data_IF_996831986130
#
_entry.id   IF_996831986130
#
_cell.length_a   1.000
_cell.length_b   1.000
_cell.length_c   1.000
_cell.angle_alpha   90.00
_cell.angle_beta   90.00
_cell.angle_gamma   90.00
#
_symmetry.space_group_name_H-M   'P 1'
#
loop_
_entity.id
_entity.type
_entity.pdbx_description
1 polymer ?
#
# COMPACT_ATOMS: atom_id res chain seq x y z
N UNK A 1 10.01 -27.61 9.95
CA UNK A 1 8.74 -28.16 9.19
C UNK A 1 7.88 -27.86 8.47
N UNK A 2 6.86 -28.49 7.90
CA UNK A 2 5.75 -27.87 6.60
C UNK A 2 4.50 -26.89 6.76
N UNK A 3 4.58 -26.39 8.30
CA UNK A 3 4.37 -24.86 8.47
C UNK A 3 5.11 -23.99 8.73
N UNK A 4 6.23 -23.86 8.20
CA UNK A 4 7.52 -23.20 7.73
C UNK A 4 7.81 -22.56 6.28
N UNK A 5 6.99 -23.27 5.66
CA UNK A 5 6.62 -23.15 3.96
C UNK A 5 6.55 -21.30 3.80
N UNK A 6 6.68 -20.76 3.12
CA UNK A 6 6.87 -19.07 2.57
C UNK A 6 5.24 -19.36 1.58
N UNK A 7 4.87 -18.33 2.31
CA UNK A 7 3.06 -18.09 1.57
C UNK A 7 3.02 -16.38 1.22
N UNK A 8 2.97 -16.43 -0.25
CA UNK A 8 2.63 -14.39 -0.32
C UNK A 8 1.28 -14.24 0.68
N UNK A 9 0.50 -15.32 1.13
CA UNK A 9 -0.48 -14.94 2.21
C UNK A 9 0.08 -14.67 3.72
N UNK A 10 1.54 -14.35 3.77
CA UNK A 10 1.34 -14.25 4.93
C UNK A 10 2.00 -12.80 5.20
N UNK A 11 1.59 -12.05 6.39
CA UNK A 11 1.73 -11.00 7.41
C UNK A 11 3.05 -10.19 6.44
N UNK A 12 4.57 -10.65 6.68
CA UNK A 12 5.42 -9.96 5.86
C UNK A 12 5.37 -9.50 4.46
N UNK A 13 4.55 -10.71 3.38
CA UNK A 13 4.22 -10.49 2.09
C UNK A 13 3.52 -9.22 1.93
N UNK A 14 2.85 -9.07 3.01
CA UNK A 14 1.47 -7.88 3.08
C UNK A 14 2.73 -6.89 3.23
N UNK A 15 3.46 -6.64 3.94
CA UNK A 15 4.01 -5.20 4.31
C UNK A 15 5.09 -5.52 3.28
N UNK A 16 5.56 -6.41 2.29
CA UNK A 16 6.25 -6.08 0.88
C UNK A 16 5.90 -5.57 0.26
N UNK A 17 4.32 -6.28 -0.21
CA UNK A 17 4.08 -5.20 -1.21
C UNK A 17 3.63 -3.92 -0.99
N UNK A 18 3.14 -3.60 0.10
CA UNK A 18 3.23 -2.15 0.61
C UNK A 18 4.40 -0.93 0.49
N UNK A 19 5.57 -1.97 0.51
CA UNK A 19 7.22 -1.21 0.57
C UNK A 19 7.03 -0.69 -1.00
N UNK A 20 6.14 -1.68 -1.95
CA UNK A 20 6.31 -1.19 -3.34
C UNK A 20 6.17 0.51 -3.71
N UNK A 21 4.96 0.93 -3.50
CA UNK A 21 4.52 2.24 -3.40
C UNK A 21 5.10 3.29 -2.63
N UNK A 22 5.96 2.67 -1.82
CA UNK A 22 7.63 4.09 -0.73
C UNK A 22 8.75 4.03 -1.78
N UNK A 23 9.19 2.72 -2.17
CA UNK A 23 10.08 2.36 -3.31
C UNK A 23 10.08 3.06 -4.74
N UNK A 24 8.98 2.93 -5.36
CA UNK A 24 8.88 3.81 -6.76
C UNK A 24 8.28 5.23 -6.32
N UNK A 25 7.86 5.75 -4.87
CA UNK A 25 7.73 7.22 -4.86
C UNK A 25 8.73 7.99 -4.66
N UNK A 26 10.00 6.65 -4.13
CA UNK A 26 11.20 8.09 -4.01
C UNK A 26 11.56 8.13 -5.97
N UNK A 27 11.54 6.63 -6.60
CA UNK A 27 11.92 6.76 -7.83
C UNK A 27 11.46 8.40 -8.92
N UNK A 28 10.08 8.28 -8.72
CA UNK A 28 8.90 8.89 -9.20
C UNK A 28 8.91 11.00 -9.12
N UNK A 29 9.92 10.97 -7.84
CA UNK A 29 9.72 12.05 -7.07
C UNK A 29 10.06 13.30 -8.49
N UNK A 30 11.04 13.25 -8.69
CA UNK A 30 11.49 14.28 -9.84
C UNK A 30 10.48 14.39 -11.07
N UNK A 31 9.58 13.41 -11.38
CA UNK A 31 8.88 13.41 -12.83
C UNK A 31 7.44 13.71 -12.18
N UNK A 32 7.34 13.85 -11.05
CA UNK A 32 5.79 14.23 -11.00
C UNK A 32 5.47 16.18 -10.65
N UNK A 33 4.52 16.55 -11.04
CA UNK A 33 4.44 17.59 -10.53
C UNK A 33 4.36 17.93 -8.97
N UNK A 34 4.50 19.01 -8.35
CA UNK A 34 4.07 19.60 -7.49
C UNK A 34 3.83 19.46 -6.32
N UNK A 35 2.25 19.22 -7.27
CA UNK A 35 0.96 18.96 -6.48
C UNK A 35 0.00 17.70 -7.51
N UNK A 36 0.05 16.96 -6.70
CA UNK A 36 -0.16 15.21 -7.18
C UNK A 36 -1.83 15.80 -7.44
N UNK A 37 -2.78 14.95 -8.84
CA UNK A 37 -4.10 14.71 -8.66
C UNK A 37 -4.13 13.36 -7.98
N UNK A 38 -4.76 13.20 -6.86
CA UNK A 38 -5.75 12.10 -6.52
C UNK A 38 -6.75 12.40 -6.33
N UNK A 39 -8.04 12.51 -7.39
CA UNK A 39 -9.02 12.52 -7.56
C UNK A 39 -9.56 12.68 -8.91
N UNK A 40 -10.31 11.96 -9.61
CA UNK A 40 -10.82 12.68 -11.15
C UNK A 40 -12.70 12.83 -10.38
N UNK A 41 -13.10 13.87 -11.10
CA UNK A 41 -14.44 14.07 -11.13
C UNK A 41 -15.52 13.10 -12.24
N UNK A 42 -16.84 13.27 -12.09
CA UNK A 42 -17.64 12.97 -13.22
C UNK A 42 -17.10 13.18 -14.57
N UNK A 43 -16.25 14.47 -14.63
CA UNK A 43 -16.27 14.87 -16.37
C UNK A 43 -15.18 14.27 -16.75
N UNK A 44 -13.86 14.06 -15.87
CA UNK A 44 -12.85 13.81 -16.30
C UNK A 44 -12.06 14.32 -15.93
N UNK A 45 -12.15 15.51 -15.10
CA UNK A 45 -11.25 16.46 -14.53
C UNK A 45 -10.81 16.25 -13.33
N UNK A 46 -9.53 16.53 -13.11
CA UNK A 46 -8.65 16.71 -11.81
C UNK A 46 -9.45 17.66 -10.77
N UNK A 47 -9.93 16.97 -9.54
CA UNK A 47 -10.55 18.30 -8.65
C UNK A 47 -10.05 18.32 -7.37
N UNK A 48 -8.98 17.17 -6.98
CA UNK A 48 -8.58 17.38 -5.30
C UNK A 48 -7.07 17.02 -5.87
N UNK A 49 -6.27 17.65 -5.00
CA UNK A 49 -4.56 17.74 -5.29
C UNK A 49 -3.89 17.13 -3.84
N UNK A 50 -2.42 16.86 -3.63
CA UNK A 50 -2.00 16.82 -2.61
C UNK A 50 -0.61 17.43 -2.25
N UNK A 51 -0.04 17.74 -2.15
CA UNK A 51 1.53 17.96 -2.05
C UNK A 51 2.55 16.96 -2.40
N UNK A 52 3.31 16.91 -3.64
CA UNK A 52 4.16 15.77 -3.71
C UNK A 52 4.40 14.93 -3.20
N UNK A 53 5.05 15.27 -1.93
CA UNK A 53 5.95 14.53 -0.57
C UNK A 53 4.81 14.25 0.00
N UNK A 54 3.36 14.97 0.27
CA UNK A 54 2.44 14.48 1.14
C UNK A 54 1.90 12.98 0.23
N UNK A 55 1.91 12.68 -0.49
CA UNK A 55 1.30 12.13 -1.95
C UNK A 55 2.22 10.94 -1.70
N UNK A 56 3.76 10.98 -2.31
CA UNK A 56 4.90 10.15 -2.46
C UNK A 56 5.07 9.33 -1.45
N UNK A 57 5.65 9.70 -0.38
CA UNK A 57 5.81 9.38 1.13
C UNK A 57 4.87 8.76 2.32
N UNK A 58 4.10 10.10 2.21
CA UNK A 58 3.13 10.38 3.41
C UNK A 58 1.53 9.19 3.00
N UNK A 59 0.89 9.00 1.46
CA UNK A 59 0.19 7.66 1.74
C UNK A 59 1.04 6.49 2.01
N UNK A 60 1.70 5.84 1.39
CA UNK A 60 2.50 4.72 1.88
C UNK A 60 2.87 4.64 3.19
N UNK A 61 3.30 5.60 3.94
CA UNK A 61 3.49 5.68 5.37
C UNK A 61 2.14 5.38 6.15
N UNK A 62 1.24 6.26 5.81
CA UNK A 62 -0.03 5.81 6.24
C UNK A 62 -0.69 4.39 6.01
N UNK A 63 -0.71 4.21 4.89
CA UNK A 63 -0.32 2.57 4.58
C UNK A 63 -0.39 1.82 5.19
N UNK A 64 1.00 2.12 5.57
CA UNK A 64 1.62 0.44 6.44
C UNK A 64 1.26 0.81 7.94
N UNK A 65 0.56 1.64 8.26
CA UNK A 65 0.28 2.12 9.90
C UNK A 65 -1.07 1.48 9.31
N UNK A 66 -1.70 1.91 8.86
CA UNK A 66 -2.98 1.01 8.59
C UNK A 66 -3.06 -0.36 8.53
N UNK A 67 -1.76 -1.01 7.86
CA UNK A 67 -1.99 -2.34 8.05
C UNK A 67 -1.31 -3.18 9.43
N UNK A 68 -0.70 -2.16 9.61
CA UNK A 68 -0.25 -2.51 10.85
C UNK A 68 -1.00 -2.74 11.97
N UNK A 69 -2.39 -1.90 12.09
CA UNK A 69 -3.54 -1.72 12.98
C UNK A 69 -4.13 -3.09 12.22
N UNK A 70 -4.32 -3.12 11.07
CA UNK A 70 -5.16 -4.23 10.99
C UNK A 70 -4.53 -5.40 11.34
N UNK A 71 -3.27 -5.79 11.22
CA UNK A 71 -2.74 -6.81 11.77
C UNK A 71 -2.85 -7.06 13.15
N UNK A 72 -2.78 -6.05 13.45
CA UNK A 72 -2.45 -6.18 15.36
C UNK A 72 -4.42 -6.84 15.70
N UNK A 73 -4.78 -6.12 15.18
CA UNK A 73 -6.77 -6.68 15.31
C UNK A 73 -6.68 -8.08 15.04
N UNK A 74 -6.21 -8.41 13.49
CA UNK A 74 -6.18 -9.62 13.98
C UNK A 74 -5.71 -10.41 14.30
N UNK A 75 -4.55 -10.55 15.29
CA UNK A 75 -3.82 -11.30 16.25
C UNK A 75 -4.19 -11.23 17.35
N UNK A 76 -5.29 -9.90 17.77
CA UNK A 76 -5.71 -9.49 19.12
C UNK A 76 -7.09 -11.09 19.03
N UNK A 77 -8.01 -11.04 18.02
CA UNK A 77 -8.76 -12.20 17.55
C UNK A 77 -8.19 -13.91 17.52
N UNK A 78 -7.22 -13.92 16.84
CA UNK A 78 -6.20 -15.10 17.15
C UNK A 78 -4.77 -14.95 17.13
N UNK A 79 -4.46 -15.23 18.67
CA UNK A 79 -3.74 -14.79 18.93
C UNK A 79 -2.01 -16.40 18.62
N UNK A 80 -2.79 -17.33 18.02
CA UNK A 80 -1.99 -18.41 17.21
C UNK A 80 -1.53 -17.85 15.90
N UNK A 81 -1.92 -16.41 15.33
CA UNK A 81 -1.44 -16.17 14.06
C UNK A 81 0.33 -15.13 14.06
N UNK A 82 0.93 -15.60 13.01
CA UNK A 82 2.02 -15.48 13.14
C UNK A 82 2.51 -14.39 12.37
N UNK A 83 2.74 -12.93 13.29
CA UNK A 83 2.91 -11.87 12.41
C UNK A 83 4.29 -11.48 11.83
N UNK A 84 5.04 -12.47 12.42
CA UNK A 84 6.81 -12.16 12.27
C UNK A 84 6.99 -12.88 11.17
N UNK A 85 6.75 -14.25 10.56
CA UNK A 85 6.55 -15.38 9.78
C UNK A 85 6.19 -14.60 8.55
N UNK A 86 6.49 -15.97 7.49
CA UNK A 86 5.93 -15.73 6.23
C UNK A 86 5.09 -17.06 5.87
N UNK A 87 4.39 -17.29 7.00
CA UNK A 87 3.45 -18.46 7.13
C UNK A 87 2.07 -17.65 6.32
N UNK A 88 1.49 -18.97 6.11
CA UNK A 88 0.17 -18.50 5.72
C UNK A 88 -0.70 -18.25 6.25
N UNK A 89 -1.32 -16.63 6.72
CA UNK A 89 -2.34 -16.45 7.12
C UNK A 89 -3.89 -16.56 6.21
N UNK A 90 -4.61 -15.17 7.02
CA UNK A 90 -6.08 -15.15 6.03
C UNK A 90 -5.36 -14.90 4.79
N UNK A 91 -6.18 -15.10 3.46
CA UNK A 91 -6.29 -14.61 2.63
C UNK A 91 -6.12 -12.73 2.52
N UNK A 92 -7.58 -12.63 3.23
CA UNK A 92 -7.77 -11.04 3.55
C UNK A 92 -6.67 -10.11 3.86
N UNK A 93 -5.32 -10.56 4.07
CA UNK A 93 -4.31 -10.06 4.70
C UNK A 93 -3.82 -8.98 3.67
N UNK A 94 -4.07 -9.50 2.27
CA UNK A 94 -3.44 -9.09 1.45
C UNK A 94 -4.66 -7.76 0.21
N UNK A 95 -5.61 -7.48 1.01
CA UNK A 95 -7.07 -7.25 0.22
C UNK A 95 -6.56 -5.77 0.82
N UNK A 96 -5.88 -5.14 1.30
CA UNK A 96 -5.81 -3.72 1.40
C UNK A 96 -4.47 -3.67 0.78
N UNK A 97 -3.60 -4.19 0.56
CA UNK A 97 -2.05 -3.63 0.39
C UNK A 97 -2.05 -3.89 -1.46
N UNK A 98 -2.86 -4.81 -2.15
CA UNK A 98 -3.32 -4.83 -3.00
C UNK A 98 -4.16 -3.81 -3.59
N UNK A 99 -5.16 -3.36 -2.85
CA UNK A 99 -5.83 -2.48 -3.21
C UNK A 99 -5.25 -0.95 -3.28
N UNK A 100 -4.68 -0.62 -2.40
CA UNK A 100 -3.47 0.34 -2.19
C UNK A 100 -2.62 0.58 -3.30
N UNK A 101 -2.25 -0.33 -3.69
CA UNK A 101 -0.73 -0.43 -4.96
C UNK A 101 -2.02 0.17 -6.06
N UNK A 102 -2.82 -0.58 -6.46
CA UNK A 102 -3.74 -0.34 -7.96
C UNK A 102 -4.02 1.35 -7.54
N UNK A 103 -4.42 1.67 -6.79
CA UNK A 103 -4.93 3.05 -6.77
C UNK A 103 -3.45 4.11 -6.44
N UNK A 104 -2.39 3.48 -5.95
CA UNK A 104 -1.43 4.65 -5.90
C UNK A 104 -0.71 4.39 -7.22
N UNK A 105 -0.74 3.42 -7.84
CA UNK A 105 -0.16 3.55 -9.21
C UNK A 105 -1.06 4.25 -10.30
N UNK A 106 -1.78 3.87 -10.37
CA UNK A 106 -2.82 4.72 -11.21
C UNK A 106 -3.07 5.89 -10.82
N UNK A 107 -2.78 6.54 -9.50
CA UNK A 107 -2.58 8.08 -9.26
C UNK A 107 -1.56 8.59 -9.91
N UNK A 108 -0.18 7.50 -10.22
CA UNK A 108 0.96 7.77 -10.59
C UNK A 108 0.81 7.98 -12.13
N UNK A 109 0.44 7.14 -12.35
CA UNK A 109 0.43 7.08 -14.15
C UNK A 109 -0.27 7.97 -14.63
N UNK A 110 -2.00 8.86 -13.97
CA UNK A 110 -2.23 9.54 -14.58
C UNK A 110 -1.20 11.04 -14.48
N UNK A 111 -0.79 11.27 -14.05
CA UNK A 111 0.32 12.07 -12.99
C UNK A 111 1.54 12.55 -14.10
N UNK A 112 1.63 11.20 -14.57
CA UNK A 112 2.41 11.43 -15.11
C UNK A 112 2.21 11.64 -16.57
N UNK A 113 1.43 11.24 -16.78
CA UNK A 113 0.31 11.22 -18.56
C UNK A 113 -0.16 12.97 -18.58
N UNK A 114 0.26 13.81 -17.60
CA UNK A 114 -0.79 14.78 -17.91
C UNK A 114 0.44 15.92 -18.03
#
# INVERSE_FOLDING_TARGET
THSQRFSIFSVQSSFAILLLPLISGVFSYSYLPDRVAIHINELGQADNYLPKLAFLIGLPVAGLLFQLYKVMRCKKKDPTMNVFGWNKTSSSILLFPIFFNIAYFSAVFYNLSV
#
